data_IF_608366009203
#
_entry.id   IF_608366009203
#
_cell.length_a   1.000
_cell.length_b   1.000
_cell.length_c   1.000
_cell.angle_alpha   90.00
_cell.angle_beta   90.00
_cell.angle_gamma   90.00
#
_symmetry.space_group_name_H-M   'P 1'
#
loop_
_entity.id
_entity.type
_entity.pdbx_description
1 polymer ?
#
# COMPACT_ATOMS: atom_id res chain seq x y z
N UNK A 1 -24.10 11.93 15.92
CA UNK A 1 -23.66 11.36 14.73
C UNK A 1 -22.41 10.44 15.11
N UNK A 2 -22.37 9.34 14.60
CA UNK A 2 -21.41 7.86 15.26
C UNK A 2 -20.10 8.67 14.12
N UNK A 3 -18.82 8.79 14.83
CA UNK A 3 -17.68 9.07 14.36
C UNK A 3 -16.56 8.31 14.55
N UNK A 4 -15.38 7.93 13.70
CA UNK A 4 -14.43 7.20 13.21
C UNK A 4 -13.74 7.75 14.88
N UNK A 5 -13.66 6.87 15.69
CA UNK A 5 -12.39 7.06 16.88
C UNK A 5 -10.99 6.77 16.66
N UNK A 6 -10.78 5.65 15.82
CA UNK A 6 -9.25 5.22 15.79
C UNK A 6 -9.62 4.39 14.32
N UNK A 7 -8.52 4.09 13.49
CA UNK A 7 -8.10 3.84 12.45
C UNK A 7 -7.20 3.08 12.11
N UNK A 8 -6.32 1.65 12.49
CA UNK A 8 -5.41 1.09 12.45
C UNK A 8 -5.40 -0.06 11.67
N UNK A 9 -3.72 -0.19 11.03
CA UNK A 9 -3.07 -1.62 9.79
C UNK A 9 -2.11 -2.09 11.37
N UNK A 10 -2.55 -3.26 11.31
CA UNK A 10 -2.35 -4.12 12.28
C UNK A 10 -1.53 -5.14 10.96
N UNK A 11 -0.35 -5.42 11.70
CA UNK A 11 0.90 -6.77 10.49
C UNK A 11 0.39 -8.19 11.16
N UNK A 12 -0.01 -9.12 10.92
CA UNK A 12 0.18 -10.58 11.72
C UNK A 12 1.80 -10.75 12.37
N UNK A 13 2.51 -9.99 11.45
CA UNK A 13 3.94 -11.05 11.48
C UNK A 13 4.65 -9.51 12.96
N UNK A 14 4.10 -8.65 12.92
CA UNK A 14 4.38 -7.83 13.60
C UNK A 14 4.71 -8.13 15.51
N UNK A 15 5.91 -7.81 15.67
CA UNK A 15 6.34 -8.28 17.04
C UNK A 15 6.52 -6.77 18.61
N UNK A 16 5.75 -6.93 19.39
CA UNK A 16 6.32 -5.47 20.30
C UNK A 16 6.46 -4.11 19.34
N UNK A 17 5.84 -4.25 18.78
CA UNK A 17 5.43 -3.21 17.70
C UNK A 17 6.58 -2.51 16.95
N UNK A 18 7.39 -3.37 16.72
CA UNK A 18 7.99 -3.35 15.19
C UNK A 18 7.55 -3.53 14.38
N UNK A 19 7.66 -3.13 13.07
CA UNK A 19 6.99 -3.26 11.60
C UNK A 19 7.80 -4.24 11.02
N UNK A 20 7.14 -5.23 10.99
CA UNK A 20 8.18 -6.31 10.03
C UNK A 20 8.57 -5.80 8.62
N UNK A 21 9.20 -6.66 8.39
CA UNK A 21 10.15 -6.21 6.84
C UNK A 21 9.98 -7.79 6.50
N UNK A 22 9.85 -7.64 4.79
CA UNK A 22 9.52 -8.53 3.68
C UNK A 22 10.20 -8.29 3.13
N UNK A 23 10.78 -9.46 2.41
CA UNK A 23 11.35 -10.07 0.91
C UNK A 23 10.36 -10.26 -0.23
N UNK A 24 11.46 -10.42 -1.42
CA UNK A 24 10.43 -11.06 -2.83
C UNK A 24 10.00 -12.50 -2.57
N UNK A 25 8.67 -12.49 -2.69
CA UNK A 25 8.09 -13.90 -2.67
C UNK A 25 7.06 -14.47 -0.86
N UNK A 26 7.21 -13.06 0.15
CA UNK A 26 6.61 -13.33 0.76
C UNK A 26 4.95 -13.01 1.30
N UNK A 27 4.43 -13.85 1.79
CA UNK A 27 3.25 -12.81 2.05
C UNK A 27 2.89 -11.93 2.66
N UNK A 28 2.44 -10.78 2.98
CA UNK A 28 2.35 -9.74 3.65
C UNK A 28 0.68 -10.35 4.14
N UNK A 29 0.26 -10.42 5.26
CA UNK A 29 -0.65 -10.23 6.22
C UNK A 29 -1.10 -9.62 7.12
N UNK A 30 -3.16 -9.33 7.81
CA UNK A 30 -2.86 -8.27 8.24
C UNK A 30 -4.71 -8.15 8.43
N UNK A 31 -4.69 -7.08 9.43
CA UNK A 31 -6.26 -6.44 9.71
C UNK A 31 -6.14 -5.20 9.66
N UNK A 32 -7.39 -4.75 9.50
CA UNK A 32 -7.99 -3.08 9.71
C UNK A 32 -8.64 -3.31 11.11
N UNK A 33 -7.94 -2.19 12.14
CA UNK A 33 -9.18 -1.86 13.39
C UNK A 33 -10.02 -0.92 12.91
N UNK A 34 -10.83 -0.50 12.82
CA UNK A 34 -11.66 0.72 12.54
C UNK A 34 -13.01 0.74 14.33
N UNK A 35 -12.37 1.69 15.08
CA UNK A 35 -12.94 1.95 16.41
C UNK A 35 -14.21 2.96 16.21
N UNK A 36 -15.15 2.97 16.42
CA UNK A 36 -16.34 3.85 16.01
C UNK A 36 -17.36 4.04 17.74
N UNK A 37 -17.21 5.51 17.92
CA UNK A 37 -18.62 5.65 18.77
C UNK A 37 -19.82 5.59 19.00
N UNK A 38 -20.68 5.44 17.64
CA UNK A 38 -22.04 5.57 17.64
C UNK A 38 -22.31 4.71 15.81
N UNK A 39 -23.25 4.02 15.77
CA UNK A 39 -23.25 3.73 14.72
C UNK A 39 -23.06 4.53 13.38
N UNK A 40 -22.53 3.76 11.73
CA UNK A 40 -21.81 5.02 11.35
C UNK A 40 -22.00 4.27 9.75
N UNK A 41 -22.64 4.73 8.69
CA UNK A 41 -22.98 4.09 7.35
C UNK A 41 -21.79 4.18 6.52
N UNK A 42 -20.88 2.82 6.38
CA UNK A 42 -19.75 2.54 5.47
C UNK A 42 -19.96 2.55 4.53
N UNK A 43 -20.03 3.49 3.31
CA UNK A 43 -19.75 3.51 1.53
C UNK A 43 -19.03 1.96 1.22
N UNK A 44 -17.79 2.12 1.53
CA UNK A 44 -16.50 1.17 1.58
C UNK A 44 -15.22 1.37 2.29
N UNK A 45 -15.05 0.50 2.30
CA UNK A 45 -13.85 0.13 3.28
C UNK A 45 -12.26 -0.45 1.82
N UNK A 46 -11.13 0.49 1.31
CA UNK A 46 -10.31 -0.15 0.75
C UNK A 46 -9.03 -0.12 0.83
N UNK A 47 -8.35 -1.40 0.58
CA UNK A 47 -6.92 -1.48 0.16
C UNK A 47 -6.08 -0.95 -0.24
N UNK A 48 -5.42 -0.35 -0.71
CA UNK A 48 -4.48 -0.38 -1.41
C UNK A 48 -2.77 -0.25 -1.63
N UNK A 49 -2.29 -1.03 -1.54
CA UNK A 49 -0.93 -1.56 -1.42
C UNK A 49 0.14 -1.19 -2.52
N UNK A 50 0.80 -0.54 -2.21
CA UNK A 50 2.22 -0.09 -3.37
C UNK A 50 3.62 -0.16 -3.09
N UNK A 51 4.11 -1.07 -3.90
CA UNK A 51 5.81 -0.63 -3.52
C UNK A 51 6.02 -0.29 -4.83
N UNK A 52 6.80 1.03 -4.84
CA UNK A 52 7.75 1.60 -6.08
C UNK A 52 9.27 2.68 -5.14
N UNK A 53 9.67 2.36 -6.66
CA UNK A 53 11.26 2.75 -5.97
C UNK A 53 11.49 4.35 -7.03
N UNK A 54 12.02 5.08 -6.36
CA UNK A 54 12.57 6.49 -7.12
C UNK A 54 13.78 6.65 -7.04
N UNK A 55 14.54 6.83 -7.99
CA UNK A 55 16.15 7.13 -8.24
C UNK A 55 16.42 8.35 -8.82
N UNK A 56 17.53 8.75 -8.61
CA UNK A 56 18.20 10.07 -9.07
C UNK A 56 19.59 9.89 -9.31
N UNK A 57 20.04 10.03 -10.31
CA UNK A 57 21.58 10.21 -11.03
C UNK A 57 21.70 11.35 -11.82
N UNK A 58 23.17 11.79 -11.88
CA UNK A 58 23.47 12.54 -12.57
C UNK A 58 24.42 12.02 -13.46
N UNK A 59 24.60 12.54 -14.80
CA UNK A 59 26.09 12.13 -15.59
C UNK A 59 26.63 13.50 -16.19
N UNK A 60 28.02 13.80 -15.70
CA UNK A 60 28.55 14.94 -16.10
C UNK A 60 29.83 14.62 -17.56
N UNK A 61 29.36 15.28 -18.51
CA UNK A 61 30.26 14.92 -19.69
C UNK A 61 31.14 16.17 -20.55
N UNK A 62 32.29 16.18 -20.48
CA UNK A 62 33.11 16.74 -20.95
C UNK A 62 33.01 17.13 -22.34
N UNK A 63 32.55 18.32 -22.62
CA UNK A 63 32.74 18.67 -23.95
C UNK A 63 33.27 20.12 -24.23
N UNK A 64 34.69 20.01 -25.26
CA UNK A 64 35.62 20.58 -25.21
C UNK A 64 36.72 21.30 -24.48
N UNK A 65 37.11 22.55 -24.67
CA UNK A 65 38.47 22.92 -24.08
C UNK A 65 38.33 23.34 -22.52
N UNK A 66 37.06 23.43 -22.08
CA UNK A 66 36.64 24.00 -20.71
C UNK A 66 35.70 23.80 -20.40
N UNK A 67 34.38 22.90 -20.96
CA UNK A 67 32.69 23.10 -20.62
C UNK A 67 32.23 21.78 -20.06
N UNK A 68 32.23 21.62 -18.55
CA UNK A 68 31.65 20.30 -18.08
C UNK A 68 30.31 20.42 -18.02
N UNK A 69 29.31 19.88 -18.77
CA UNK A 69 27.67 19.96 -18.53
C UNK A 69 27.37 18.40 -17.61
N UNK A 70 26.54 19.13 -16.47
CA UNK A 70 26.43 18.37 -15.51
C UNK A 70 24.70 17.86 -16.17
N UNK A 71 24.03 16.79 -16.49
CA UNK A 71 22.73 16.45 -16.49
C UNK A 71 22.10 15.86 -15.03
N UNK A 72 21.24 16.07 -14.89
CA UNK A 72 20.53 15.13 -13.54
C UNK A 72 19.14 14.26 -14.42
N UNK A 73 19.01 12.95 -14.03
CA UNK A 73 17.89 11.81 -14.53
C UNK A 73 17.14 11.58 -13.26
N UNK A 74 16.11 11.06 -13.70
CA UNK A 74 15.60 10.12 -12.16
C UNK A 74 14.59 9.62 -12.92
N UNK A 75 14.06 8.30 -12.35
CA UNK A 75 13.38 7.19 -12.88
C UNK A 75 12.30 6.14 -11.79
N UNK A 76 11.30 6.82 -11.77
CA UNK A 76 10.34 6.14 -11.11
C UNK A 76 10.01 4.40 -11.47
N UNK A 77 10.15 3.65 -10.55
CA UNK A 77 9.65 2.18 -10.92
C UNK A 77 8.38 1.51 -9.89
N UNK A 78 7.47 1.13 -10.41
CA UNK A 78 6.74 0.38 -9.56
C UNK A 78 6.84 -0.94 -9.93
N UNK A 79 6.82 -1.81 -8.15
CA UNK A 79 7.29 -3.50 -8.11
C UNK A 79 5.92 -4.04 -8.07
N UNK A 80 5.01 -3.67 -7.63
CA UNK A 80 3.60 -4.10 -7.09
C UNK A 80 2.32 -2.69 -7.01
N UNK A 81 1.07 -3.28 -7.49
CA UNK A 81 0.11 -2.31 -6.98
C UNK A 81 -0.70 -3.43 -6.71
N UNK A 82 -1.41 -3.68 -5.34
CA UNK A 82 -2.63 -4.09 -5.34
C UNK A 82 -3.82 -3.42 -4.61
N UNK A 83 -5.14 -3.68 -4.94
CA UNK A 83 -6.31 -3.19 -4.46
C UNK A 83 -7.00 -4.03 -3.99
N UNK A 84 -7.64 -3.96 -2.96
CA UNK A 84 -8.73 -4.87 -2.43
C UNK A 84 -9.82 -3.72 -1.84
N UNK A 85 -11.42 -4.51 -1.89
CA UNK A 85 -12.55 -4.19 -1.41
C UNK A 85 -12.70 -4.80 -0.23
N UNK A 86 -12.83 -4.26 0.84
CA UNK A 86 -12.64 -5.41 1.94
C UNK A 86 -14.47 -4.88 2.52
N UNK A 87 -14.59 -3.89 2.32
CA UNK A 87 -15.91 -3.18 3.09
C UNK A 87 -17.12 -2.56 2.05
N UNK A 88 -18.11 -2.97 1.30
CA UNK A 88 -18.70 -2.56 0.31
C UNK A 88 -19.14 -3.41 -1.05
N UNK A 89 -19.51 -2.61 -1.89
CA UNK A 89 -20.47 -3.52 -3.38
C UNK A 89 -19.22 -2.85 -4.33
N UNK A 90 -18.41 -4.31 -4.37
CA UNK A 90 -17.69 -4.02 -5.68
C UNK A 90 -18.96 -3.89 -7.38
N UNK A 91 -18.80 -3.08 -8.01
CA UNK A 91 -19.46 -2.94 -9.30
C UNK A 91 -18.88 -3.90 -10.22
N UNK A 92 -19.59 -4.80 -10.82
CA UNK A 92 -18.83 -6.14 -11.56
C UNK A 92 -18.43 -5.19 -12.89
N UNK A 93 -17.46 -5.05 -13.22
CA UNK A 93 -16.16 -4.72 -14.40
C UNK A 93 -14.89 -5.19 -13.87
N UNK A 94 -14.55 -6.21 -14.51
CA UNK A 94 -13.59 -7.16 -14.66
C UNK A 94 -13.33 -8.02 -13.11
N UNK A 95 -13.54 -9.22 -13.28
CA UNK A 95 -13.52 -10.09 -12.62
C UNK A 95 -12.07 -11.00 -13.02
N UNK A 96 -10.18 -9.87 -12.21
CA UNK A 96 -9.64 -10.86 -12.51
C UNK A 96 -9.33 -11.73 -11.25
N UNK A 97 -8.90 -12.74 -12.16
CA UNK A 97 -8.61 -13.96 -11.08
C UNK A 97 -7.67 -13.43 -9.63
N UNK A 98 -9.05 -13.98 -8.73
CA UNK A 98 -8.20 -13.66 -7.22
C UNK A 98 -7.29 -15.22 -6.84
N UNK A 99 -6.03 -14.95 -7.01
CA UNK A 99 -5.68 -15.71 -6.28
C UNK A 99 -6.05 -15.79 -4.56
N UNK A 100 -6.10 -16.40 -3.80
CA UNK A 100 -7.39 -16.48 -2.88
C UNK A 100 -6.57 -16.69 -1.83
N UNK A 101 -6.31 -15.07 -1.37
CA UNK A 101 -5.73 -15.11 0.25
C UNK A 101 -7.05 -14.42 1.41
N UNK A 102 -7.03 -15.60 1.97
CA UNK A 102 -8.08 -15.70 3.02
C UNK A 102 -7.80 -14.69 3.84
N UNK A 103 -8.99 -13.95 3.75
CA UNK A 103 -8.83 -13.12 5.29
C UNK A 103 -9.84 -13.78 5.97
N UNK A 104 -9.41 -13.87 7.36
CA UNK A 104 -10.34 -14.77 8.48
C UNK A 104 -11.04 -13.49 8.86
N UNK A 105 -12.95 -13.20 8.85
CA UNK A 105 -13.29 -12.43 9.88
C UNK A 105 -12.91 -10.85 10.47
N UNK A 106 -13.78 -9.76 9.82
CA UNK A 106 -14.16 -8.89 10.67
C UNK A 106 -15.19 -9.25 12.03
N UNK A 107 -14.58 -9.40 13.11
CA UNK A 107 -15.58 -9.41 14.49
C UNK A 107 -16.00 -7.75 14.63
N UNK A 108 -17.25 -7.91 14.33
CA UNK A 108 -17.54 -6.61 15.08
C UNK A 108 -18.56 -7.07 16.42
N UNK A 109 -18.24 -6.32 17.34
CA UNK A 109 -19.23 -6.02 18.51
C UNK A 109 -20.32 -5.61 18.10
#
# INVERSE_FOLDING_TARGET
MGKVTSFTILYDRAVDNNIPTYSCGEWVSGRIIVEVNAEIEVKALKIHAKGQAYVHWTETHRSGSNSNTTRHYTQQIRYFKHKYLLIGVVRPALICHMERLRLHSVVTN
#
